data_IF_557987266068
#
_entry.id   IF_557987266068
#
_cell.length_a   1.000
_cell.length_b   1.000
_cell.length_c   1.000
_cell.angle_alpha   90.00
_cell.angle_beta   90.00
_cell.angle_gamma   90.00
#
_symmetry.space_group_name_H-M   'P 1'
#
loop_
_entity.id
_entity.type
_entity.pdbx_description
1 polymer ?
#
# COMPACT_ATOMS: atom_id res chain seq x y z
N UNK A 1 3.94 0.98 -21.09
CA UNK A 1 4.99 1.44 -19.41
C UNK A 1 3.70 2.26 -18.96
N UNK A 2 3.01 1.76 -17.62
CA UNK A 2 1.52 2.03 -16.90
C UNK A 2 2.04 3.82 -16.55
N UNK A 3 1.33 4.69 -17.60
CA UNK A 3 1.68 6.08 -16.93
C UNK A 3 1.63 6.36 -15.55
N UNK A 4 2.38 6.77 -14.61
CA UNK A 4 1.86 6.85 -12.91
C UNK A 4 0.68 7.28 -12.60
N UNK A 5 0.51 8.78 -13.60
CA UNK A 5 -0.93 9.78 -13.41
C UNK A 5 -2.07 8.42 -13.25
N UNK A 6 -1.94 7.18 -14.27
CA UNK A 6 -3.09 6.27 -14.06
C UNK A 6 -3.42 5.40 -12.50
N UNK A 7 -2.09 5.30 -11.93
CA UNK A 7 -2.02 4.89 -11.23
C UNK A 7 -3.15 4.21 -10.08
N UNK A 8 -3.62 5.63 -9.54
CA UNK A 8 -5.32 5.50 -8.38
C UNK A 8 -6.25 5.03 -9.29
N UNK A 9 -6.18 5.51 -10.42
CA UNK A 9 -7.34 4.18 -10.82
C UNK A 9 -7.51 2.87 -10.95
N UNK A 10 -5.99 2.36 -11.91
CA UNK A 10 -5.61 1.25 -11.64
C UNK A 10 -5.64 0.71 -9.94
N UNK A 11 -5.23 0.92 -8.94
CA UNK A 11 -6.22 0.68 -7.71
C UNK A 11 -7.33 0.38 -7.62
N UNK A 12 -8.11 1.35 -7.43
CA UNK A 12 -9.70 1.28 -7.30
C UNK A 12 -9.88 0.56 -8.46
N UNK A 13 -9.69 -0.22 -9.77
CA UNK A 13 -10.21 -1.23 -10.74
C UNK A 13 -9.84 -2.67 -9.83
N UNK A 14 -8.58 -2.80 -9.73
CA UNK A 14 -8.38 -3.59 -8.79
C UNK A 14 -8.74 -4.39 -8.07
N UNK A 15 -8.93 -3.17 -7.26
CA UNK A 15 -10.44 -3.24 -5.91
C UNK A 15 -11.42 -3.61 -5.99
N UNK A 16 -12.41 -3.19 -7.59
CA UNK A 16 -13.37 -3.14 -7.94
C UNK A 16 -13.62 -5.21 -8.33
N UNK A 17 -12.23 -5.36 -9.43
CA UNK A 17 -11.91 -6.24 -9.58
C UNK A 17 -12.09 -7.77 -8.49
N UNK A 18 -11.50 -7.74 -7.74
CA UNK A 18 -10.98 -8.69 -6.54
C UNK A 18 -12.26 -8.56 -5.90
N UNK A 19 -13.36 -7.35 -5.54
CA UNK A 19 -14.87 -8.14 -4.58
C UNK A 19 -15.85 -8.34 -5.51
N UNK A 20 -15.64 -7.78 -6.87
CA UNK A 20 -17.27 -7.96 -7.67
C UNK A 20 -16.60 -9.37 -8.94
N UNK A 21 -17.50 -10.00 -8.58
CA UNK A 21 -17.76 -11.24 -8.77
C UNK A 21 -18.07 -11.51 -10.51
N UNK A 22 -18.91 -10.47 -10.85
CA UNK A 22 -19.36 -10.21 -12.37
C UNK A 22 -18.51 -9.23 -12.90
N UNK A 23 -17.35 -8.70 -12.14
CA UNK A 23 -16.76 -7.86 -13.12
C UNK A 23 -15.96 -8.22 -14.06
N UNK A 24 -16.16 -7.42 -15.46
CA UNK A 24 -15.31 -8.46 -16.45
C UNK A 24 -13.91 -7.37 -17.36
N UNK A 25 -12.85 -8.00 -17.24
CA UNK A 25 -12.82 -9.41 -17.17
C UNK A 25 -12.81 -10.48 -16.47
N UNK A 26 -13.58 -11.35 -16.50
CA UNK A 26 -13.90 -12.47 -15.40
C UNK A 26 -12.28 -12.76 -14.81
N UNK A 27 -11.96 -13.03 -13.42
CA UNK A 27 -10.94 -13.81 -13.20
C UNK A 27 -10.74 -15.07 -12.76
N UNK A 28 -9.78 -15.63 -13.71
CA UNK A 28 -10.03 -17.45 -13.40
C UNK A 28 -8.37 -18.02 -12.79
N UNK A 29 -8.30 -18.65 -11.84
CA UNK A 29 -9.81 -19.54 -11.35
C UNK A 29 -10.50 -18.27 -10.66
N UNK A 30 -11.61 -18.69 -10.53
CA UNK A 30 -12.53 -17.51 -9.50
C UNK A 30 -12.07 -17.44 -7.51
N UNK A 31 -11.90 -16.18 -7.41
CA UNK A 31 -11.60 -15.96 -6.53
C UNK A 31 -12.84 -16.99 -4.96
N UNK A 32 -11.98 -17.70 -4.16
CA UNK A 32 -12.43 -18.00 -2.52
C UNK A 32 -13.06 -16.83 -1.91
N UNK A 33 -12.34 -16.20 -1.78
CA UNK A 33 -11.97 -14.47 -0.88
C UNK A 33 -11.41 -13.61 -1.58
N UNK A 34 -11.31 -12.40 -1.21
CA UNK A 34 -10.84 -11.59 -1.82
C UNK A 34 -9.46 -11.12 -0.74
N UNK A 35 -8.33 -11.20 -1.35
CA UNK A 35 -6.94 -11.24 -1.04
C UNK A 35 -6.90 -9.99 -0.40
N UNK A 36 -6.19 -9.61 0.64
CA UNK A 36 -6.15 -8.05 1.44
C UNK A 36 -5.12 -7.22 0.11
N UNK A 37 -5.14 -5.78 -0.40
CA UNK A 37 -4.59 -5.10 -0.80
C UNK A 37 -3.72 -4.21 0.14
N UNK A 38 -2.56 -4.34 -0.27
CA UNK A 38 -1.51 -3.48 0.14
C UNK A 38 -0.69 -2.99 -0.37
N UNK A 39 -0.83 -1.47 -0.46
CA UNK A 39 -0.21 0.01 -1.02
C UNK A 39 1.36 -0.10 -0.65
N UNK A 40 2.10 -0.05 -1.47
CA UNK A 40 3.56 0.18 -1.38
C UNK A 40 4.43 1.42 -1.74
N UNK A 41 4.93 2.05 -1.15
CA UNK A 41 5.32 4.06 -1.28
C UNK A 41 6.32 4.06 -1.04
N UNK A 42 7.07 5.29 -1.33
CA UNK A 42 8.14 5.41 -0.76
C UNK A 42 8.08 7.47 -0.75
N UNK A 43 7.03 7.76 -1.22
CA UNK A 43 6.33 9.52 -1.32
C UNK A 43 5.42 9.09 -0.61
N UNK A 44 5.03 11.16 -0.41
CA UNK A 44 3.79 11.72 0.60
C UNK A 44 2.45 10.94 -0.20
N UNK A 45 2.65 11.19 -1.37
CA UNK A 45 1.61 11.06 -2.26
C UNK A 45 0.78 9.80 -2.24
N UNK A 46 2.10 8.44 -2.49
CA UNK A 46 1.79 7.43 -2.18
C UNK A 46 0.93 7.20 -0.53
N UNK A 47 1.72 7.76 0.37
CA UNK A 47 1.00 7.43 1.76
C UNK A 47 -0.39 8.31 1.93
N UNK A 48 -0.65 9.34 0.78
CA UNK A 48 -2.03 9.68 0.58
C UNK A 48 -3.06 9.31 0.10
N UNK A 49 -2.82 8.30 -1.02
CA UNK A 49 -3.40 7.69 -1.33
C UNK A 49 -4.06 6.32 -1.03
N UNK A 50 -2.68 5.75 -0.25
CA UNK A 50 -3.25 4.73 0.51
C UNK A 50 -4.36 5.01 1.87
N UNK A 51 -4.05 6.36 2.17
CA UNK A 51 -4.96 6.36 2.97
C UNK A 51 -6.21 6.48 2.89
N UNK A 52 -6.30 7.61 1.92
CA UNK A 52 -8.10 8.16 0.78
C UNK A 52 -8.68 6.62 0.64
N UNK A 53 -7.54 5.87 0.06
CA UNK A 53 -8.71 4.24 -0.04
C UNK A 53 -8.68 3.57 0.65
N UNK A 54 -8.38 3.88 2.15
CA UNK A 54 -8.60 2.79 3.06
C UNK A 54 -7.62 1.47 3.01
N UNK A 55 -6.72 1.75 2.65
CA UNK A 55 -5.86 0.59 2.18
C UNK A 55 -4.58 0.31 3.61
N UNK A 56 -4.29 -0.80 3.66
CA UNK A 56 -2.79 -1.21 4.71
C UNK A 56 -1.78 -0.28 4.07
N UNK A 57 -0.45 0.29 4.34
CA UNK A 57 0.61 0.85 3.96
C UNK A 57 1.52 1.04 4.27
N UNK A 58 2.34 0.11 3.35
CA UNK A 58 4.10 0.02 3.53
C UNK A 58 4.77 0.96 3.31
N UNK A 59 5.92 1.46 3.88
CA UNK A 59 6.43 2.86 3.78
C UNK A 59 8.28 2.27 2.92
N UNK A 60 8.56 2.37 2.15
CA UNK A 60 9.74 2.00 1.91
C UNK A 60 11.21 2.63 2.11
N UNK A 61 11.56 3.29 3.47
CA UNK A 61 12.35 4.06 3.65
C UNK A 61 14.02 4.02 3.46
N UNK A 62 13.98 2.86 3.06
CA UNK A 62 15.46 2.37 2.33
C UNK A 62 15.04 3.29 0.69
N UNK A 63 14.46 3.42 0.51
CA UNK A 63 14.15 4.08 -0.94
C UNK A 63 14.39 5.41 -0.91
N UNK A 64 13.47 6.18 0.23
CA UNK A 64 14.23 7.49 0.68
C UNK A 64 13.97 7.98 1.95
N UNK A 65 15.37 7.73 2.31
CA UNK A 65 16.00 7.90 3.81
C UNK A 65 15.81 9.02 3.84
N UNK A 66 15.69 10.06 3.52
CA UNK A 66 15.77 11.69 3.89
C UNK A 66 14.67 12.24 4.52
N UNK A 67 13.26 10.96 3.95
CA UNK A 67 12.09 11.56 4.34
C UNK A 67 11.39 12.02 5.68
N UNK A 68 10.63 12.60 6.32
CA UNK A 68 10.36 12.63 7.19
C UNK A 68 10.10 11.75 8.29
N UNK A 69 10.13 11.29 9.03
CA UNK A 69 9.58 9.93 9.81
C UNK A 69 8.63 10.16 10.56
N UNK A 70 7.56 10.68 10.62
CA UNK A 70 6.38 10.99 10.38
C UNK A 70 5.60 10.47 9.40
N UNK A 71 6.46 10.06 8.06
CA UNK A 71 5.05 10.01 7.54
C UNK A 71 4.32 8.90 7.38
N UNK A 72 4.57 7.85 8.38
CA UNK A 72 3.39 6.95 8.61
C UNK A 72 2.09 7.96 9.89
N UNK A 73 2.56 9.04 10.60
CA UNK A 73 1.55 9.50 10.68
C UNK A 73 0.82 10.22 10.13
N UNK A 74 1.47 10.92 9.35
CA UNK A 74 0.71 11.45 8.15
C UNK A 74 -0.36 10.52 7.26
N UNK A 75 -0.07 9.34 7.32
CA UNK A 75 -1.14 8.32 6.67
C UNK A 75 -2.12 8.12 7.38
N UNK A 76 -1.69 8.09 8.74
CA UNK A 76 -2.84 7.83 10.17
C UNK A 76 -3.70 8.44 10.01
N UNK A 77 -3.28 9.87 10.01
CA UNK A 77 -3.85 11.25 10.17
C UNK A 77 -5.08 11.19 8.95
N UNK A 78 -4.57 10.79 7.83
CA UNK A 78 -6.03 10.54 6.85
C UNK A 78 -6.68 9.36 6.25
N UNK A 79 -6.30 8.87 7.31
CA UNK A 79 -6.84 7.83 7.09
C UNK A 79 -8.52 7.35 7.02
N UNK A 80 -8.65 6.59 5.91
CA UNK A 80 -10.49 6.88 6.14
C UNK A 80 -10.62 5.10 5.78
N UNK A 81 -11.66 4.55 6.51
CA UNK A 81 -11.79 3.27 6.70
C UNK A 81 -12.62 2.88 5.55
N UNK A 82 -12.20 1.50 4.96
CA UNK A 82 -12.73 1.15 3.66
C UNK A 82 -12.96 -0.40 4.00
N UNK A 83 -13.91 -1.10 3.46
CA UNK A 83 -13.98 -3.00 3.47
C UNK A 83 -12.15 -3.67 3.28
N UNK A 84 -10.99 -3.03 2.89
CA UNK A 84 -9.91 -3.64 2.93
C UNK A 84 -9.61 -3.62 4.22
N UNK A 85 -9.71 -2.39 5.06
CA UNK A 85 -9.08 -2.06 6.38
C UNK A 85 -10.05 -1.13 7.34
N UNK A 86 -10.23 -1.49 8.33
CA UNK A 86 -11.27 -0.58 9.41
C UNK A 86 -10.33 0.31 10.39
N UNK A 87 -9.38 0.26 10.36
CA UNK A 87 -8.41 0.80 11.25
C UNK A 87 -7.27 0.85 10.21
N UNK A 88 -6.40 1.76 10.47
CA UNK A 88 -5.17 1.79 9.75
C UNK A 88 -3.86 1.03 10.17
N UNK A 89 -3.26 0.39 9.11
CA UNK A 89 -2.05 -0.73 9.36
C UNK A 89 -1.42 -0.20 8.50
N UNK A 90 0.09 -0.23 9.19
CA UNK A 90 1.35 0.24 8.36
C UNK A 90 2.32 -0.98 8.59
N UNK A 91 3.54 -0.69 8.40
CA UNK A 91 4.66 -1.50 7.98
C UNK A 91 5.92 -0.37 7.47
N UNK A 92 6.72 -0.77 8.32
CA UNK A 92 8.12 0.06 7.65
C UNK A 92 9.24 -0.03 7.26
N UNK A 93 9.33 -0.29 6.10
CA UNK A 93 10.40 -1.55 5.05
C UNK A 93 11.87 -0.77 5.49
N UNK A 94 12.83 -0.99 6.11
CA UNK A 94 14.38 -0.71 5.73
C UNK A 94 15.21 -1.51 5.36
N UNK A 95 16.66 -1.06 5.31
CA UNK A 95 17.55 -2.01 5.18
C UNK A 95 18.73 -1.97 6.40
N UNK A 96 18.79 -3.31 6.75
CA UNK A 96 19.35 -3.62 8.00
C UNK A 96 20.48 -4.88 7.86
N UNK A 97 21.72 -4.86 8.16
CA UNK A 97 22.99 -5.23 8.01
C UNK A 97 23.14 -6.02 9.63
N UNK A 98 23.01 -7.00 9.73
CA UNK A 98 23.51 -7.22 11.15
C UNK A 98 24.73 -8.34 10.87
N UNK A 99 25.54 -8.38 12.09
CA UNK A 99 26.33 -9.39 12.20
C UNK A 99 26.84 -9.51 13.52
N UNK A 100 28.24 -10.62 13.99
CA UNK A 100 28.25 -10.73 15.46
C UNK A 100 29.02 -9.18 16.38
N UNK A 101 30.33 -8.36 15.07
CA UNK A 101 30.94 -6.98 15.40
C UNK A 101 30.50 -6.52 14.89
N UNK A 102 30.81 -5.22 14.85
CA UNK A 102 30.43 -4.14 13.86
C UNK A 102 31.71 -4.17 12.80
N UNK A 103 33.02 -4.94 13.06
CA UNK A 103 33.76 -5.07 12.08
C UNK A 103 33.50 -6.03 11.24
N UNK A 104 32.62 -7.09 11.39
CA UNK A 104 32.12 -8.29 10.26
C UNK A 104 31.30 -7.22 9.50
#
# INVERSE_FOLDING_TARGET
IPKFERFPQLVEELGIMLRDRDFQPRITPPLTASPPIWMLGSSPESAQLAARLGLPYNFALFINSKIDPRILEFYRNLFEPSEQATTPQTCLTINVICADTAEE
#
